data_IF_985625022933
#
_entry.id   IF_985625022933
#
_cell.length_a   1.000
_cell.length_b   1.000
_cell.length_c   1.000
_cell.angle_alpha   90.00
_cell.angle_beta   90.00
_cell.angle_gamma   90.00
#
_symmetry.space_group_name_H-M   'P 1'
#
loop_
_entity.id
_entity.type
_entity.pdbx_description
1 polymer ?
#
# COMPACT_ATOMS: atom_id res chain seq x y z
N UNK A 1 -15.52 15.24 -4.06
CA UNK A 1 -14.09 14.81 -3.88
C UNK A 1 -14.09 15.60 -2.58
N UNK A 2 -13.65 15.28 -1.32
CA UNK A 2 -13.36 15.82 0.03
C UNK A 2 -12.32 16.54 0.21
N UNK A 3 -11.94 17.57 0.02
CA UNK A 3 -10.70 18.19 0.01
C UNK A 3 -10.17 18.55 1.84
N UNK A 4 -9.62 18.67 2.09
CA UNK A 4 -9.15 19.20 3.32
C UNK A 4 -8.35 20.69 3.53
N UNK A 5 -8.89 20.93 2.60
CA UNK A 5 -8.87 23.13 2.34
C UNK A 5 -9.80 24.00 3.08
N UNK A 6 -10.67 23.16 3.50
CA UNK A 6 -11.82 24.20 4.23
C UNK A 6 -11.24 23.64 5.74
N UNK A 7 -9.91 23.11 6.08
CA UNK A 7 -9.96 23.11 7.57
C UNK A 7 -9.43 24.72 7.88
N UNK A 8 -9.97 25.15 8.69
CA UNK A 8 -9.42 26.59 9.55
C UNK A 8 -8.02 26.59 10.40
N UNK A 9 -7.39 27.64 10.47
CA UNK A 9 -6.23 27.93 11.34
C UNK A 9 -6.18 26.88 12.84
N UNK A 10 -7.52 26.51 13.19
CA UNK A 10 -7.66 26.63 14.72
C UNK A 10 -7.68 25.34 14.56
N UNK A 11 -8.74 24.08 13.35
CA UNK A 11 -8.42 22.98 12.95
C UNK A 11 -6.97 22.47 13.15
N UNK A 12 -6.46 23.31 12.10
CA UNK A 12 -5.24 22.37 11.95
C UNK A 12 -4.31 22.66 13.45
N UNK A 13 -4.41 23.33 14.06
CA UNK A 13 -3.66 23.72 15.42
C UNK A 13 -4.20 22.59 16.14
N UNK A 14 -5.52 22.29 16.32
CA UNK A 14 -5.68 21.08 16.95
C UNK A 14 -5.42 19.53 16.50
N UNK A 15 -5.28 19.99 15.53
CA UNK A 15 -4.65 18.58 15.02
C UNK A 15 -2.91 18.27 14.90
N UNK A 16 -2.48 19.27 14.96
CA UNK A 16 -0.97 19.51 14.97
C UNK A 16 -0.53 19.28 16.82
N UNK A 17 -1.64 19.52 17.75
CA UNK A 17 -1.10 19.26 19.15
C UNK A 17 -2.02 17.98 19.35
N UNK A 18 -2.86 17.24 19.01
CA UNK A 18 -3.25 15.76 19.28
C UNK A 18 -2.15 14.76 18.20
N UNK A 19 -1.90 15.19 17.33
CA UNK A 19 -0.56 14.71 16.80
C UNK A 19 0.90 14.06 17.28
N UNK A 20 0.62 15.25 17.82
CA UNK A 20 2.51 15.49 18.50
C UNK A 20 1.98 14.85 19.78
N UNK A 21 1.17 14.69 20.21
CA UNK A 21 0.99 13.11 21.75
C UNK A 21 0.89 12.12 21.14
N UNK A 22 -0.10 11.86 20.10
CA UNK A 22 0.18 10.33 19.35
C UNK A 22 1.50 10.45 19.25
N UNK A 23 2.24 10.33 18.64
CA UNK A 23 3.44 10.14 17.70
C UNK A 23 4.89 10.28 18.80
N UNK A 24 4.69 10.78 19.85
CA UNK A 24 5.37 10.16 20.78
C UNK A 24 5.80 8.97 21.12
N UNK A 25 4.63 8.15 20.61
CA UNK A 25 4.84 6.43 20.91
C UNK A 25 3.97 5.69 20.18
N UNK A 26 4.57 6.60 18.47
CA UNK A 26 3.78 5.63 17.57
C UNK A 26 3.65 4.19 17.34
N UNK A 27 4.59 3.94 17.57
CA UNK A 27 5.30 2.37 17.55
C UNK A 27 4.41 1.56 18.29
N UNK A 28 3.68 1.97 19.57
CA UNK A 28 2.96 1.10 20.52
C UNK A 28 1.40 1.40 20.18
N UNK A 29 1.25 2.81 19.59
CA UNK A 29 -0.23 3.37 19.47
C UNK A 29 -0.31 2.22 17.93
N UNK A 30 0.42 2.11 16.95
CA UNK A 30 0.27 1.43 15.77
C UNK A 30 -0.04 -0.10 16.08
N UNK A 31 1.12 -0.84 17.09
CA UNK A 31 0.49 -2.25 17.48
C UNK A 31 -0.57 -2.15 17.44
N UNK A 32 -1.24 -1.44 18.89
CA UNK A 32 -2.51 -1.46 19.96
C UNK A 32 -3.67 -1.27 18.46
N UNK A 33 -3.31 -0.57 17.21
CA UNK A 33 -4.36 0.06 16.31
C UNK A 33 -4.73 -1.52 15.85
N UNK A 34 -3.43 -2.01 15.51
CA UNK A 34 -4.19 -3.58 14.68
C UNK A 34 -3.90 -4.78 15.29
N UNK A 35 -3.66 -4.81 16.58
CA UNK A 35 -4.38 -5.88 17.23
C UNK A 35 -5.76 -5.67 17.27
N UNK A 36 -6.31 -4.62 18.08
CA UNK A 36 -8.02 -4.51 17.83
C UNK A 36 -8.49 -5.02 16.84
N UNK A 37 -8.01 -3.79 15.25
CA UNK A 37 -8.29 -4.35 14.27
C UNK A 37 -8.32 -6.41 13.65
N UNK A 38 -7.80 -7.16 14.39
CA UNK A 38 -7.70 -8.68 14.13
C UNK A 38 -8.34 -8.95 15.28
N UNK A 39 -8.87 -8.37 16.28
CA UNK A 39 -9.97 -8.45 17.22
C UNK A 39 -10.89 -8.26 16.87
N UNK A 40 -11.44 -7.40 15.90
CA UNK A 40 -12.72 -7.04 15.14
C UNK A 40 -12.98 -7.51 13.84
N UNK A 41 -12.11 -8.02 13.62
CA UNK A 41 -11.84 -8.64 12.20
C UNK A 41 -10.66 -9.30 11.42
N UNK A 42 -10.73 -10.98 12.31
CA UNK A 42 -9.99 -11.90 12.76
C UNK A 42 -9.34 -12.44 11.25
N UNK A 43 -10.37 -12.36 10.27
CA UNK A 43 -9.84 -12.73 9.01
C UNK A 43 -9.44 -11.72 8.12
N UNK A 44 -9.06 -10.37 8.67
CA UNK A 44 -7.91 -9.53 8.44
C UNK A 44 -6.48 -9.74 8.61
N UNK A 45 -6.23 -11.23 9.26
CA UNK A 45 -4.72 -11.57 9.61
C UNK A 45 -5.00 -11.93 8.28
N UNK A 46 -5.33 -12.95 6.99
CA UNK A 46 -5.13 -13.01 5.89
C UNK A 46 -4.04 -12.63 5.06
N UNK A 47 -4.26 -10.93 5.21
CA UNK A 47 -4.23 -10.34 4.26
C UNK A 47 -2.26 -10.03 4.70
N UNK A 48 -1.88 -10.77 5.86
CA UNK A 48 -0.83 -10.13 6.85
C UNK A 48 0.30 -11.93 6.68
N UNK A 49 0.62 -12.13 5.26
CA UNK A 49 1.50 -13.14 5.23
C UNK A 49 3.07 -13.89 5.90
N UNK A 50 3.17 -12.46 6.59
CA UNK A 50 4.08 -13.09 7.90
C UNK A 50 3.27 -13.37 9.25
N UNK A 51 1.82 -13.27 9.49
CA UNK A 51 1.03 -14.03 10.45
C UNK A 51 1.08 -15.50 9.92
N UNK A 52 1.00 -16.00 9.18
CA UNK A 52 0.77 -17.16 8.30
C UNK A 52 2.16 -18.13 8.07
N UNK A 53 2.98 -17.85 8.37
CA UNK A 53 4.46 -18.28 8.77
C UNK A 53 4.73 -19.11 9.57
N UNK A 54 5.59 -20.05 9.49
CA UNK A 54 6.27 -20.49 11.46
C UNK A 54 7.70 -19.87 11.36
N UNK A 55 7.79 -18.32 11.19
CA UNK A 55 8.75 -17.97 12.14
C UNK A 55 9.19 -18.07 13.29
N UNK A 56 10.52 -17.93 13.95
CA UNK A 56 10.73 -17.42 15.35
C UNK A 56 10.01 -16.23 15.86
N UNK A 57 9.29 -16.26 16.85
CA UNK A 57 8.43 -15.05 17.30
C UNK A 57 8.81 -13.91 17.03
N UNK A 58 9.88 -13.25 17.88
CA UNK A 58 10.89 -12.60 17.34
C UNK A 58 10.29 -11.76 16.07
N UNK A 59 10.99 -12.43 15.11
CA UNK A 59 10.72 -11.87 13.67
C UNK A 59 9.64 -11.84 13.14
N UNK A 60 8.26 -12.80 13.60
CA UNK A 60 7.08 -12.13 13.47
C UNK A 60 7.00 -10.91 13.51
N UNK A 61 6.83 -10.14 15.39
CA UNK A 61 6.94 -9.24 15.60
C UNK A 61 7.61 -8.01 15.61
N UNK A 62 8.79 -8.68 14.83
CA UNK A 62 9.51 -7.43 14.02
C UNK A 62 8.64 -6.81 12.97
N UNK A 63 8.79 -8.00 11.91
CA UNK A 63 7.23 -7.31 10.69
C UNK A 63 6.52 -6.71 11.21
N UNK A 64 5.87 -7.36 11.82
CA UNK A 64 4.37 -6.94 12.27
C UNK A 64 4.41 -5.07 12.87
N UNK A 65 5.68 -4.93 13.74
CA UNK A 65 5.81 -3.95 13.67
C UNK A 65 6.10 -2.73 12.85
N UNK A 66 7.17 -3.90 12.26
CA UNK A 66 7.46 -2.49 11.01
C UNK A 66 6.53 -2.42 10.08
N UNK A 67 5.22 -3.05 9.58
CA UNK A 67 3.85 -2.79 9.17
C UNK A 67 3.22 -1.93 9.81
N UNK A 68 3.00 -2.09 10.78
CA UNK A 68 1.78 -1.38 11.55
C UNK A 68 2.78 0.30 11.42
N UNK A 69 3.43 0.58 11.84
CA UNK A 69 4.20 1.54 11.96
C UNK A 69 3.71 2.54 10.22
N UNK A 70 4.43 1.95 9.36
CA UNK A 70 3.98 2.02 7.67
C UNK A 70 2.78 2.63 7.70
N UNK A 71 1.45 2.21 8.36
CA UNK A 71 0.48 2.59 8.29
C UNK A 71 0.28 4.13 9.04
N UNK A 72 0.88 4.37 10.25
CA UNK A 72 1.14 5.71 10.53
C UNK A 72 1.92 6.98 10.14
N UNK A 73 2.89 6.03 9.07
CA UNK A 73 3.47 7.54 8.70
C UNK A 73 2.84 8.10 7.71
N UNK A 74 1.55 6.84 6.79
CA UNK A 74 0.75 7.29 5.77
C UNK A 74 0.06 8.32 6.16
N UNK A 75 -0.52 8.35 7.41
CA UNK A 75 -1.17 9.41 8.07
C UNK A 75 0.17 10.31 8.49
N UNK A 76 0.80 10.78 9.37
CA UNK A 76 2.01 11.43 9.31
C UNK A 76 1.96 12.10 8.51
N UNK A 77 2.41 11.80 6.80
CA UNK A 77 2.39 12.25 6.08
C UNK A 77 1.64 13.38 5.24
N UNK A 78 0.43 12.75 5.45
CA UNK A 78 -0.72 13.76 5.14
C UNK A 78 -0.35 15.02 6.20
N UNK A 79 -0.52 14.47 7.68
CA UNK A 79 -0.18 15.63 8.28
C UNK A 79 0.61 16.60 8.14
N UNK A 80 1.48 16.38 7.60
CA UNK A 80 2.97 17.32 6.86
C UNK A 80 2.19 18.31 5.93
N UNK A 81 1.11 17.44 5.06
CA UNK A 81 1.02 18.24 3.43
C UNK A 81 -0.61 18.52 3.80
N UNK A 82 -0.95 18.78 4.86
CA UNK A 82 -2.31 19.46 4.91
C UNK A 82 -2.93 20.54 4.27
N UNK A 83 -1.58 21.57 3.95
CA UNK A 83 -2.41 22.56 3.05
C UNK A 83 -1.96 22.13 1.75
N UNK A 84 -1.63 21.48 0.99
CA UNK A 84 -1.52 20.57 -0.21
C UNK A 84 -1.22 19.29 -0.32
N UNK A 85 -2.57 18.27 0.23
CA UNK A 85 -2.54 16.66 0.06
C UNK A 85 -2.86 16.69 -1.11
N UNK A 86 -2.63 17.43 -1.95
CA UNK A 86 -3.18 16.03 -3.61
C UNK A 86 -1.79 15.87 -4.26
N UNK A 87 -0.56 16.52 -2.72
CA UNK A 87 0.88 15.85 -3.78
C UNK A 87 0.92 14.18 -3.25
N UNK A 88 0.19 13.67 -2.47
CA UNK A 88 0.21 12.39 -1.72
C UNK A 88 -0.94 11.61 -2.74
N UNK A 89 -1.59 12.15 -3.60
CA UNK A 89 -2.85 11.43 -4.68
C UNK A 89 -1.71 10.11 -5.58
N UNK A 90 -0.65 10.50 -5.72
CA UNK A 90 0.00 8.65 -6.14
C UNK A 90 0.51 8.23 -4.89
N UNK A 91 0.08 8.19 -4.13
CA UNK A 91 0.57 7.50 -2.76
C UNK A 91 -0.73 7.05 -2.80
N UNK A 92 -1.38 7.58 -2.75
CA UNK A 92 -2.93 7.15 -2.56
C UNK A 92 -3.23 6.20 -3.11
N UNK A 93 -3.14 6.22 -4.46
CA UNK A 93 -3.50 5.90 -5.86
C UNK A 93 -3.23 4.31 -5.71
N UNK A 94 -1.56 4.39 -5.54
CA UNK A 94 -1.05 3.33 -5.80
C UNK A 94 -1.41 2.18 -3.97
N UNK A 95 -1.15 3.01 -2.96
CA UNK A 95 -2.17 2.04 -2.00
C UNK A 95 -3.48 1.46 -2.04
N UNK A 96 -3.89 1.97 -3.02
CA UNK A 96 -5.63 1.96 -3.33
C UNK A 96 -5.28 0.49 -4.54
N UNK A 97 -4.72 0.37 -5.17
CA UNK A 97 -4.07 -0.88 -6.37
C UNK A 97 -3.56 -1.83 -5.37
N UNK A 98 -2.60 -1.68 -4.43
CA UNK A 98 -2.41 -2.66 -3.43
C UNK A 98 -3.59 -3.08 -2.54
N UNK A 99 -4.52 -2.64 -2.26
CA UNK A 99 -5.79 -3.14 -1.54
C UNK A 99 -6.47 -3.89 -2.65
N UNK A 100 -6.73 -3.20 -3.56
CA UNK A 100 -7.72 -4.53 -4.87
C UNK A 100 -7.09 -5.18 -5.25
N UNK A 101 -5.32 -5.57 -4.72
CA UNK A 101 -4.80 -6.75 -5.29
C UNK A 101 -5.25 -7.89 -3.84
N UNK A 102 -5.26 -7.22 -3.20
CA UNK A 102 -5.86 -7.91 -1.64
C UNK A 102 -7.17 -8.41 -1.67
N UNK A 103 -8.03 -7.76 -2.19
CA UNK A 103 -9.66 -7.96 -2.63
C UNK A 103 -9.72 -9.35 -3.46
N UNK A 104 -8.73 -9.76 -4.58
CA UNK A 104 -8.82 -10.76 -5.15
C UNK A 104 -8.12 -12.08 -4.52
N UNK A 105 -7.07 -11.84 -4.02
CA UNK A 105 -6.13 -13.00 -3.48
C UNK A 105 -6.26 -13.27 -2.13
N UNK A 106 -6.98 -12.45 -1.26
CA UNK A 106 -7.01 -12.49 -0.19
C UNK A 106 -8.40 -12.93 0.78
N UNK A 107 -9.61 -11.75 -0.45
CA UNK A 107 -10.77 -11.29 0.47
C UNK A 107 -11.12 -9.93 1.39
N UNK A 108 -10.04 -9.18 0.48
CA UNK A 108 -9.97 -8.07 1.27
C UNK A 108 -11.36 -7.46 1.09
N UNK A 109 -12.29 -6.70 1.86
CA UNK A 109 -13.69 -6.34 1.50
C UNK A 109 -13.17 -4.97 2.14
N UNK A 110 -14.41 -4.14 1.68
CA UNK A 110 -14.80 -2.49 1.94
C UNK A 110 -14.56 -2.43 3.35
N UNK A 111 -15.47 -3.20 4.07
CA UNK A 111 -15.73 -3.10 5.29
C UNK A 111 -14.76 -2.74 6.47
N UNK A 112 -13.49 -3.03 5.72
CA UNK A 112 -12.04 -3.53 6.39
C UNK A 112 -11.84 -1.58 6.75
N UNK A 113 -11.96 -0.89 5.70
CA UNK A 113 -11.85 0.51 5.18
C UNK A 113 -12.79 0.69 6.92
N UNK A 114 -13.45 0.89 7.21
CA UNK A 114 -14.06 1.03 8.25
C UNK A 114 -13.45 0.74 9.76
N UNK A 115 -13.10 -0.62 10.25
CA UNK A 115 -12.61 -1.32 10.99
C UNK A 115 -11.85 -0.43 11.57
N UNK A 116 -11.03 -0.23 10.59
CA UNK A 116 -9.08 0.45 10.05
C UNK A 116 -9.73 1.93 11.13
N UNK A 117 -10.62 2.36 10.38
CA UNK A 117 -10.84 4.20 10.66
C UNK A 117 -11.23 3.93 12.28
N UNK A 118 -12.10 2.93 12.67
CA UNK A 118 -12.50 3.30 14.16
C UNK A 118 -11.57 3.10 14.98
N UNK A 119 -10.83 2.02 14.75
CA UNK A 119 -9.89 1.21 15.54
C UNK A 119 -8.45 2.46 15.69
N UNK A 120 -8.44 3.53 14.65
CA UNK A 120 -7.03 4.05 14.61
C UNK A 120 -7.82 5.45 15.62
N UNK A 121 -9.30 6.10 15.54
CA UNK A 121 -10.07 7.52 16.33
C UNK A 121 -10.34 6.36 17.17
N UNK A 122 -10.20 5.64 17.81
CA UNK A 122 -10.52 4.78 19.44
C UNK A 122 -8.96 5.41 20.40
N UNK A 123 -7.75 4.67 19.29
CA UNK A 123 -6.52 4.72 19.81
C UNK A 123 -5.75 6.20 19.83
N UNK A 124 -5.83 7.34 19.47
CA UNK A 124 -6.31 8.37 19.20
C UNK A 124 -6.38 8.76 20.37
N UNK A 125 -7.93 8.89 20.61
CA UNK A 125 -8.83 9.30 21.76
C UNK A 125 -7.69 8.97 22.93
N UNK A 126 -7.32 7.22 23.11
CA UNK A 126 -6.58 7.21 23.59
C UNK A 126 -5.45 7.49 24.12
N UNK A 127 -4.42 8.10 23.17
CA UNK A 127 -3.17 8.59 24.19
C UNK A 127 -3.77 9.85 24.36
N UNK A 128 -4.41 10.75 23.56
CA UNK A 128 -4.28 12.24 24.24
C UNK A 128 -5.29 12.18 25.76
N UNK A 129 -6.09 11.23 26.17
CA UNK A 129 -6.77 10.92 27.27
C UNK A 129 -5.74 10.31 28.14
N UNK A 130 -4.51 9.81 28.07
CA UNK A 130 -3.76 9.57 28.60
C UNK A 130 -2.51 10.62 29.30
N UNK A 131 -1.86 10.77 27.90
CA UNK A 131 -1.55 12.49 28.28
C UNK A 131 -1.86 13.20 29.35
N UNK A 132 -3.06 13.44 29.08
CA UNK A 132 -3.32 14.06 30.39
C UNK A 132 -3.40 13.71 31.82
N UNK A 133 -3.26 12.29 32.17
CA UNK A 133 -3.36 12.16 33.31
C UNK A 133 -1.78 12.05 34.08
N UNK A 134 -0.84 12.04 33.10
CA UNK A 134 0.60 12.48 33.34
C UNK A 134 1.16 13.63 33.20
N UNK A 135 0.70 14.40 32.41
CA UNK A 135 1.43 15.58 31.99
C UNK A 135 0.58 16.67 32.07
N UNK A 136 0.46 17.44 33.47
CA UNK A 136 -0.37 18.89 33.42
C UNK A 136 -0.31 19.89 32.56
N UNK A 137 1.14 19.59 31.47
CA UNK A 137 1.64 21.27 31.43
C UNK A 137 1.08 21.32 29.70
N UNK A 138 0.74 20.09 29.34
CA UNK A 138 0.82 19.66 27.94
C UNK A 138 -0.95 19.28 27.70
N UNK A 139 -1.54 19.41 28.58
CA UNK A 139 -3.24 18.53 28.68
C UNK A 139 -4.04 19.24 27.99
N UNK A 140 -5.08 18.27 27.40
CA UNK A 140 -5.65 18.53 26.05
C UNK A 140 -7.29 18.61 26.11
N UNK A 141 -7.55 19.61 26.78
CA UNK A 141 -9.14 19.63 27.60
C UNK A 141 -10.36 18.89 26.37
N UNK A 142 -11.27 17.95 27.22
CA UNK A 142 -12.22 17.04 26.73
C UNK A 142 -12.63 17.66 25.37
N UNK A 143 -13.14 18.85 25.57
CA UNK A 143 -13.54 19.67 24.79
C UNK A 143 -12.78 19.45 23.24
N UNK A 144 -11.29 19.69 23.39
CA UNK A 144 -10.75 19.88 22.53
C UNK A 144 -10.12 18.26 21.86
N UNK A 145 -10.11 17.23 22.78
CA UNK A 145 -10.31 16.01 22.54
C UNK A 145 -11.39 15.72 21.56
N UNK A 146 -12.35 16.17 21.66
CA UNK A 146 -13.52 15.49 20.58
C UNK A 146 -13.47 16.47 19.87
N UNK A 147 -13.18 17.53 19.80
CA UNK A 147 -12.79 18.69 18.87
C UNK A 147 -11.68 17.34 17.66
N UNK A 148 -11.16 17.10 18.18
CA UNK A 148 -9.39 16.74 17.76
C UNK A 148 -10.04 15.17 16.88
N UNK A 149 -10.90 14.26 17.67
CA UNK A 149 -11.68 13.26 17.21
C UNK A 149 -12.39 13.44 16.15
N UNK A 150 -13.37 14.49 15.87
CA UNK A 150 -14.14 15.25 14.66
C UNK A 150 -13.17 15.21 13.33
N UNK A 151 -11.96 15.95 13.99
CA UNK A 151 -11.35 16.21 12.58
C UNK A 151 -9.93 15.11 11.76
N UNK A 152 -9.78 14.35 13.00
CA UNK A 152 -9.67 13.07 12.74
C UNK A 152 -9.86 12.19 11.66
N UNK A 153 -11.48 12.03 12.25
CA UNK A 153 -12.24 11.59 11.16
C UNK A 153 -12.44 12.06 9.98
N UNK A 154 -12.07 13.20 9.96
CA UNK A 154 -12.32 13.38 8.18
C UNK A 154 -10.71 14.02 7.61
N UNK A 155 -9.53 13.34 8.22
CA UNK A 155 -8.22 13.25 7.86
C UNK A 155 -8.58 11.97 7.07
N UNK A 156 -8.70 10.98 8.02
CA UNK A 156 -8.73 9.43 7.74
C UNK A 156 -9.87 9.04 6.26
N UNK A 157 -11.26 9.61 6.46
CA UNK A 157 -11.71 9.86 5.65
C UNK A 157 -11.24 10.25 3.91
N UNK A 158 -10.54 11.26 3.89
CA UNK A 158 -9.69 11.98 2.74
C UNK A 158 -8.82 10.80 2.02
N UNK A 159 -8.10 10.06 3.30
CA UNK A 159 -6.98 9.38 3.28
C UNK A 159 -7.79 8.08 2.21
N UNK A 160 -8.82 7.60 2.97
CA UNK A 160 -9.39 6.18 3.04
C UNK A 160 -10.11 6.55 1.28
N UNK A 161 -10.43 7.56 0.43
CA UNK A 161 -11.34 7.82 -0.03
C UNK A 161 -10.50 8.32 -1.37
N UNK A 162 -9.39 8.44 -1.28
CA UNK A 162 -8.20 8.73 -2.22
C UNK A 162 -7.73 7.43 -2.60
N UNK A 163 -7.64 6.68 -1.62
CA UNK A 163 -7.39 5.17 -1.90
C UNK A 163 -8.58 4.30 -2.43
N UNK A 164 -9.82 4.31 -2.24
CA UNK A 164 -10.40 3.86 -2.29
C UNK A 164 -11.17 4.11 -4.51
N UNK A 165 -10.52 5.67 -4.56
CA UNK A 165 -10.22 5.53 -5.88
C UNK A 165 -9.25 4.46 -7.41
N UNK A 166 -8.21 4.57 -6.22
CA UNK A 166 -7.08 3.52 -7.06
C UNK A 166 -7.71 2.33 -6.95
N UNK A 167 -8.35 1.63 -5.70
CA UNK A 167 -9.12 0.20 -5.45
C UNK A 167 -10.38 0.20 -6.43
N UNK A 168 -10.79 1.37 -7.05
CA UNK A 168 -11.88 0.84 -7.85
C UNK A 168 -11.73 1.41 -9.36
N UNK A 169 -10.76 1.71 -9.72
CA UNK A 169 -10.22 2.00 -11.02
C UNK A 169 -9.51 0.43 -11.49
N UNK A 170 -8.68 0.14 -10.60
CA UNK A 170 -8.17 -1.39 -10.98
C UNK A 170 -9.27 -2.46 -10.54
N UNK A 171 -10.53 -2.04 -9.84
CA UNK A 171 -11.94 -3.40 -9.91
C UNK A 171 -12.81 -3.01 -11.35
N UNK A 172 -12.60 -2.16 -12.07
CA UNK A 172 -13.54 -1.71 -12.75
C UNK A 172 -12.25 -2.13 -14.17
N UNK A 173 -11.44 -1.82 -14.59
CA UNK A 173 -10.46 -2.63 -15.25
C UNK A 173 -10.70 -4.03 -15.16
N UNK A 174 -10.65 -4.72 -14.50
CA UNK A 174 -10.82 -5.68 -14.38
C UNK A 174 -11.59 -6.44 -14.75
N UNK A 175 -13.11 -5.68 -14.06
CA UNK A 175 -14.44 -5.87 -14.99
C UNK A 175 -14.15 -6.49 -16.21
N UNK A 176 -13.84 -5.34 -17.01
CA UNK A 176 -13.77 -5.33 -18.61
C UNK A 176 -13.38 -6.54 -18.90
N UNK A 177 -11.83 -6.42 -18.41
CA UNK A 177 -10.74 -7.53 -18.99
C UNK A 177 -11.50 -9.36 -18.83
N UNK A 178 -12.61 -9.39 -17.41
CA UNK A 178 -13.15 -10.94 -17.53
C UNK A 178 -14.21 -10.56 -18.32
N UNK A 179 -15.15 -9.84 -18.96
CA UNK A 179 -16.10 -9.79 -19.44
C UNK A 179 -15.54 -9.80 -21.02
N UNK A 180 -14.21 -9.06 -21.65
CA UNK A 180 -13.92 -9.81 -22.81
C UNK A 180 -13.35 -10.57 -23.10
N UNK A 181 -12.59 -11.68 -22.10
CA UNK A 181 -12.24 -13.00 -22.19
C UNK A 181 -13.63 -13.56 -22.34
N UNK A 182 -14.93 -13.92 -21.43
CA UNK A 182 -15.70 -14.25 -21.87
C UNK A 182 -16.90 -14.01 -22.90
N UNK A 183 -16.68 -12.79 -23.43
CA UNK A 183 -17.45 -12.82 -24.83
C UNK A 183 -16.60 -13.41 -25.57
N UNK A 184 -15.26 -13.40 -25.92
CA UNK A 184 -14.67 -14.53 -26.97
C UNK A 184 -14.58 -16.17 -27.15
N UNK A 185 -15.00 -16.19 -25.67
CA UNK A 185 -15.32 -17.78 -25.17
C UNK A 185 -17.08 -17.98 -25.63
N UNK A 186 -17.87 -17.19 -26.13
CA UNK A 186 -19.18 -17.42 -25.96
C UNK A 186 -19.99 -17.22 -27.83
N UNK A 187 -18.51 -17.38 -29.17
CA UNK A 187 -18.97 -17.09 -30.02
C UNK A 187 -18.48 -18.35 -30.83
N UNK A 188 -19.62 -19.28 -31.26
CA UNK A 188 -19.40 -20.73 -31.76
C UNK A 188 -20.34 -21.48 -30.61
N UNK A 189 -20.81 -22.82 -30.71
CA UNK A 189 -21.12 -23.27 -31.76
C UNK A 189 -22.50 -23.06 -32.80
N UNK A 190 -22.73 -23.13 -34.00
CA UNK A 190 -24.09 -23.84 -35.02
C UNK A 190 -23.46 -23.11 -36.52
N UNK A 191 -22.66 -23.39 -37.33
CA UNK A 191 -23.92 -23.45 -38.53
C UNK A 191 -23.08 -24.31 -39.56
N UNK A 192 -24.42 -25.37 -39.41
CA UNK A 192 -24.05 -26.99 -40.67
C UNK A 192 -25.09 -26.42 -41.74
N UNK A 193 -24.12 -25.96 -43.12
CA UNK A 193 -25.12 -25.89 -44.14
C UNK A 193 -24.58 -25.28 -45.55
N UNK A 194 -24.40 -26.55 -46.32
CA UNK A 194 -23.78 -26.36 -48.06
C UNK A 194 -24.96 -25.54 -48.57
N UNK A 195 -24.26 -24.13 -49.35
CA UNK A 195 -23.91 -24.76 -51.20
C UNK A 195 -23.47 -23.57 -51.57
N UNK A 196 -22.73 -23.97 -52.69
CA UNK A 196 -22.14 -22.95 -53.71
C UNK A 196 -22.41 -21.43 -54.10
N UNK A 197 -21.00 -22.02 -54.83
CA UNK A 197 -20.47 -21.42 -55.94
C UNK A 197 -20.31 -19.67 -56.43
N UNK A 198 -19.45 -19.03 -56.37
CA UNK A 198 -18.72 -18.44 -57.89
C UNK A 198 -16.94 -17.28 -57.76
N UNK A 199 -16.60 -17.91 -58.53
CA UNK A 199 -15.02 -17.30 -58.59
C UNK A 199 -15.14 -16.12 -58.59
N UNK A 200 -13.65 -15.58 -58.20
CA UNK A 200 -13.00 -14.66 -59.03
C UNK A 200 -11.31 -14.68 -58.30
N UNK A 201 -10.87 -14.98 -59.44
CA UNK A 201 -9.65 -14.69 -59.58
C UNK A 201 -8.80 -13.38 -58.75
N UNK A 202 -7.75 -13.77 -57.88
CA UNK A 202 -6.12 -13.30 -58.15
C UNK A 202 -4.97 -14.03 -57.56
N UNK A 203 -4.13 -14.22 -57.90
CA UNK A 203 -2.47 -14.69 -57.39
C UNK A 203 -2.07 -13.98 -56.93
N UNK A 204 -1.01 -14.11 -55.77
CA UNK A 204 0.16 -14.11 -55.72
C UNK A 204 1.03 -14.55 -54.44
N UNK A 205 1.39 -15.45 -54.31
CA UNK A 205 3.24 -15.61 -53.27
C UNK A 205 2.69 -15.60 -51.71
N UNK A 206 3.67 -16.42 -51.70
CA UNK A 206 4.74 -17.14 -50.09
C UNK A 206 5.54 -15.95 -49.83
N UNK A 207 5.61 -15.54 -48.76
CA UNK A 207 6.85 -15.74 -48.72
C UNK A 207 6.98 -15.65 -46.63
N UNK A 208 7.47 -17.04 -46.34
CA UNK A 208 7.41 -17.64 -44.83
C UNK A 208 8.75 -16.23 -44.66
N UNK A 209 8.45 -16.04 -43.19
CA UNK A 209 9.19 -15.39 -42.26
C UNK A 209 9.24 -16.16 -41.11
N UNK A 210 9.90 -16.93 -40.86
CA UNK A 210 10.76 -17.86 -39.20
C UNK A 210 10.69 -16.96 -38.66
N UNK A 211 9.94 -16.92 -37.19
CA UNK A 211 11.12 -16.04 -35.67
C UNK A 211 11.95 -17.15 -35.13
N UNK A 212 13.27 -16.81 -35.24
CA UNK A 212 13.81 -17.54 -34.60
C UNK A 212 14.03 -17.26 -32.99
N UNK A 213 13.76 -18.09 -32.07
CA UNK A 213 14.36 -18.55 -30.50
C UNK A 213 15.36 -18.33 -30.13
N UNK A 214 16.03 -17.04 -29.64
CA UNK A 214 16.87 -16.87 -29.01
C UNK A 214 17.15 -16.18 -27.56
N UNK A 215 17.67 -17.54 -26.94
CA UNK A 215 18.10 -17.31 -25.26
C UNK A 215 19.76 -16.40 -25.41
N UNK A 216 19.66 -15.54 -24.74
CA UNK A 216 21.20 -15.01 -24.27
C UNK A 216 21.09 -13.87 -22.84
N UNK A 217 21.43 -14.66 -21.66
CA UNK A 217 22.26 -13.91 -20.72
C UNK A 217 22.00 -12.46 -20.33
N UNK A 218 22.03 -12.59 -18.68
CA UNK A 218 22.11 -11.42 -18.62
C UNK A 218 23.77 -10.73 -18.17
N UNK A 219 23.28 -9.02 -17.89
CA UNK A 219 24.75 -8.82 -17.52
C UNK A 219 24.77 -9.19 -15.84
N UNK A 220 26.26 -9.11 -15.22
CA UNK A 220 26.78 -8.99 -14.14
C UNK A 220 26.91 -7.82 -13.82
N UNK A 221 26.32 -7.18 -12.66
CA UNK A 221 27.67 -5.88 -12.66
C UNK A 221 28.33 -6.38 -11.84
N UNK A 222 29.76 -6.18 -11.26
CA UNK A 222 30.68 -6.40 -10.66
C UNK A 222 30.72 -5.49 -9.41
N UNK A 223 30.77 -6.05 -8.00
CA UNK A 223 31.12 -5.33 -6.99
C UNK A 223 32.38 -5.26 -6.96
N UNK A 224 32.65 -3.68 -7.23
CA UNK A 224 34.26 -3.19 -6.29
C UNK A 224 34.72 -3.18 -5.08
N UNK A 225 35.34 -3.79 -4.57
CA UNK A 225 35.72 -3.66 -3.09
C UNK A 225 37.18 -2.54 -3.22
N UNK A 226 36.89 -1.62 -2.42
CA UNK A 226 37.47 -0.39 -1.78
C UNK A 226 38.29 -0.92 -0.74
N UNK A 227 39.11 -1.47 -0.30
CA UNK A 227 39.69 -0.95 0.93
C UNK A 227 39.84 -0.14 1.17
N UNK A 228 39.78 0.34 3.18
CA UNK A 228 40.10 1.38 4.05
C UNK A 228 41.52 1.63 4.37
N UNK A 229 42.10 2.82 4.07
CA UNK A 229 43.19 3.25 4.89
C UNK A 229 43.10 4.81 5.09
N UNK A 230 44.33 5.34 6.01
CA UNK A 230 43.22 5.94 7.57
C UNK A 230 43.34 7.43 7.24
N UNK A 231 42.44 7.95 8.27
CA UNK A 231 42.32 9.51 8.83
C UNK A 231 43.30 10.59 8.57
N UNK A 232 42.35 11.87 8.41
CA UNK A 232 43.17 12.96 9.06
C UNK A 232 41.85 14.06 9.26
N UNK A 233 42.13 14.62 10.08
CA UNK A 233 41.15 16.12 10.70
C UNK A 233 41.02 16.77 9.64
N UNK A 234 39.71 18.22 9.71
CA UNK A 234 39.35 18.72 9.84
C UNK A 234 38.19 19.47 9.82
N UNK A 235 37.84 20.57 10.72
CA UNK A 235 36.89 21.10 10.93
C UNK A 235 36.70 22.16 9.70
N UNK A 236 35.10 22.20 9.18
CA UNK A 236 34.75 23.57 9.36
C UNK A 236 32.77 23.42 8.98
N UNK A 237 32.28 24.10 9.54
CA UNK A 237 30.57 24.54 9.48
C UNK A 237 29.85 25.04 8.17
N UNK A 238 29.04 24.21 7.54
CA UNK A 238 27.59 25.78 7.50
C UNK A 238 26.53 24.34 7.15
N UNK A 239 25.39 25.89 7.59
CA UNK A 239 24.13 25.20 7.51
C UNK A 239 23.41 24.85 6.53
N UNK A 240 22.46 23.61 5.87
CA UNK A 240 21.19 23.70 5.08
C UNK A 240 20.33 22.43 5.53
N UNK A 241 19.10 22.56 5.49
CA UNK A 241 18.47 21.13 6.08
C UNK A 241 18.22 20.15 4.80
N UNK A 242 18.28 18.95 4.78
CA UNK A 242 17.79 18.31 3.50
C UNK A 242 16.60 17.83 3.02
N UNK A 243 15.77 18.43 2.08
CA UNK A 243 14.60 18.02 1.32
C UNK A 243 14.35 16.42 1.55
N UNK A 244 13.75 15.54 1.89
CA UNK A 244 13.59 13.96 3.02
C UNK A 244 12.06 14.18 1.81
N UNK A 245 11.94 14.10 0.62
CA UNK A 245 10.49 13.36 -0.90
C UNK A 245 11.11 12.20 -0.96
N UNK A 246 12.02 11.53 -1.49
CA UNK A 246 12.45 10.79 -2.21
C UNK A 246 12.18 9.30 -2.24
N UNK A 247 12.26 8.94 -0.94
CA UNK A 247 12.25 7.73 0.19
C UNK A 247 11.00 6.74 0.07
N UNK A 248 9.91 7.66 -0.07
CA UNK A 248 8.69 6.91 0.27
C UNK A 248 8.59 6.00 -0.65
N UNK A 249 8.64 6.30 -2.19
CA UNK A 249 7.92 5.39 -3.37
C UNK A 249 8.98 4.60 -3.53
N UNK A 250 10.18 4.68 -3.20
CA UNK A 250 11.30 3.55 -3.64
C UNK A 250 10.69 2.51 -2.42
N UNK A 251 10.58 2.53 -1.17
CA UNK A 251 10.37 1.62 -0.70
C UNK A 251 9.15 0.61 -0.91
N UNK A 252 8.12 1.63 -1.08
CA UNK A 252 6.80 1.05 -1.95
C UNK A 252 6.73 0.21 -2.83
N UNK A 253 7.56 0.34 -3.74
CA UNK A 253 7.83 -0.70 -5.08
C UNK A 253 8.35 -2.13 -4.78
N UNK A 254 9.21 -2.05 -3.60
CA UNK A 254 9.62 -3.55 -3.49
C UNK A 254 9.06 -4.65 -3.30
N UNK A 255 7.71 -4.82 -3.26
CA UNK A 255 6.80 -5.69 -2.88
C UNK A 255 5.81 -6.69 -4.29
N UNK A 256 6.67 -6.98 -5.11
CA UNK A 256 6.22 -8.53 -5.79
C UNK A 256 7.16 -9.22 -5.47
N UNK A 257 6.83 -10.49 -4.92
CA UNK A 257 7.00 -11.84 -4.86
C UNK A 257 7.61 -12.32 -6.05
N UNK A 258 8.61 -13.14 -6.31
CA UNK A 258 9.17 -13.56 -7.72
C UNK A 258 8.99 -15.24 -7.13
N UNK A 259 7.77 -15.67 -8.14
CA UNK A 259 7.28 -16.62 -7.67
C UNK A 259 8.41 -17.23 -8.41
N UNK A 260 9.04 -18.14 -7.70
CA UNK A 260 9.88 -19.54 -8.14
C UNK A 260 9.00 -21.17 -8.55
N UNK A 261 9.20 -20.71 -9.86
CA UNK A 261 8.33 -22.39 -10.10
C UNK A 261 9.78 -23.43 -10.10
N UNK A 262 9.50 -24.03 -8.83
CA UNK A 262 10.10 -25.36 -9.03
C UNK A 262 9.64 -26.29 -9.50
N UNK A 263 9.99 -27.30 -10.69
CA UNK A 263 9.58 -28.27 -11.40
C UNK A 263 10.01 -29.39 -10.14
N UNK A 264 9.19 -30.11 -9.81
CA UNK A 264 9.53 -32.06 -8.99
C UNK A 264 9.36 -32.88 -10.16
N UNK A 265 10.87 -33.07 -10.10
CA UNK A 265 11.46 -34.35 -10.97
C UNK A 265 11.38 -35.55 -9.79
N UNK A 266 10.52 -36.12 -10.04
CA UNK A 266 10.58 -37.73 -9.36
C UNK A 266 11.92 -38.86 -9.67
N UNK A 267 12.64 -39.07 -8.67
CA UNK A 267 13.38 -39.86 -9.22
C UNK A 267 12.99 -41.21 -8.24
N UNK A 268 12.60 -42.21 -8.86
CA UNK A 268 12.83 -43.62 -7.88
C UNK A 268 14.11 -44.12 -7.69
N UNK A 269 14.17 -44.67 -7.05
CA UNK A 269 15.46 -45.76 -6.85
C UNK A 269 14.56 -46.31 -5.09
N UNK A 270 14.09 -47.70 -5.03
CA UNK A 270 14.75 -48.85 -4.92
C UNK A 270 15.35 -49.07 -3.41
#
# INVERSE_FOLDING_TARGET
MESLEHLTPTDREILNKSWAIVSKDMQQVAVNIFQMIFEQAPDAKLMFSFMMKDYKEDKKSNEFIFHAVRFLQVIESTMTHLENPSQLDAVFLNLGKIHARHEEQLGFSAHYWSVFKECVLFHFRRAMKANNKFLKRNEMPFAEIDSAIILWREVLRFIIDRMKVGYSATGAIRKANKQAIHHDHSISPDDSGLSSGQSVETKQDLTQVLFPKAMSRMPRHSVAVVRPAPAEDTRISSNEPPTTTCNLLRTIVAFSPKCVRRRLSLSSHV
#
